data_IF_038108696266
#
_entry.id   IF_038108696266
#
_cell.length_a   1.000
_cell.length_b   1.000
_cell.length_c   1.000
_cell.angle_alpha   90.00
_cell.angle_beta   90.00
_cell.angle_gamma   90.00
#
_symmetry.space_group_name_H-M   'P 1'
#
loop_
_entity.id
_entity.type
_entity.pdbx_description
1 polymer ?
#
# COMPACT_ATOMS: atom_id res chain seq x y z
N UNK A 1 -4.07 9.03 7.55
CA UNK A 1 -2.28 9.10 7.37
C UNK A 1 -1.85 10.58 8.06
N UNK A 2 -2.35 11.86 6.67
CA UNK A 2 -1.99 12.79 7.24
C UNK A 2 -2.43 13.88 8.58
N UNK A 3 -3.30 13.13 9.33
CA UNK A 3 -3.59 13.84 10.66
C UNK A 3 -2.94 13.11 11.74
N UNK A 4 -2.05 12.01 11.03
CA UNK A 4 -1.45 11.63 12.51
C UNK A 4 0.06 12.14 12.44
N UNK A 5 0.82 12.72 11.06
CA UNK A 5 1.43 13.48 10.84
C UNK A 5 1.77 14.49 11.60
N UNK A 6 2.84 15.33 12.13
CA UNK A 6 2.98 16.62 12.76
C UNK A 6 2.82 17.62 12.10
N UNK A 7 1.86 18.64 12.40
CA UNK A 7 1.17 19.19 11.54
C UNK A 7 2.36 20.55 10.91
N UNK A 8 3.67 21.01 11.33
CA UNK A 8 4.74 21.53 10.43
C UNK A 8 5.25 20.22 9.85
N UNK A 9 5.69 19.52 9.67
CA UNK A 9 6.52 18.65 8.68
C UNK A 9 5.62 18.63 7.59
N UNK A 10 3.87 18.55 8.02
CA UNK A 10 3.00 18.01 7.12
C UNK A 10 2.74 19.45 6.34
N UNK A 11 3.10 20.77 6.73
CA UNK A 11 3.15 21.83 6.00
C UNK A 11 4.52 22.04 5.06
N UNK A 12 5.38 21.37 5.81
CA UNK A 12 6.66 21.61 4.76
C UNK A 12 6.90 20.80 3.70
N UNK A 13 6.41 19.88 4.14
CA UNK A 13 6.06 18.34 3.04
C UNK A 13 4.87 19.01 1.75
N UNK A 14 3.62 19.75 2.48
CA UNK A 14 2.67 20.01 0.98
C UNK A 14 3.52 21.53 0.18
N UNK A 15 3.90 22.17 1.04
CA UNK A 15 4.46 23.75 0.28
C UNK A 15 5.49 22.79 -0.57
N UNK A 16 6.33 22.17 -0.89
CA UNK A 16 6.94 21.54 -1.66
C UNK A 16 6.78 20.72 -2.76
N UNK A 17 5.47 20.14 -2.00
CA UNK A 17 4.27 19.40 -3.49
C UNK A 17 3.72 20.57 -3.93
N UNK A 18 3.20 21.33 -3.23
CA UNK A 18 2.39 23.06 -3.79
C UNK A 18 3.48 23.58 -5.26
N UNK A 19 4.61 23.72 -4.48
CA UNK A 19 5.67 24.37 -5.64
C UNK A 19 6.18 23.42 -6.62
N UNK A 20 6.08 22.30 -6.45
CA UNK A 20 6.16 21.22 -7.58
C UNK A 20 7.84 20.95 -7.24
N UNK A 21 8.47 21.36 -6.25
CA UNK A 21 9.77 20.94 -5.98
C UNK A 21 10.72 19.85 -5.32
N UNK A 22 10.02 18.76 -5.97
CA UNK A 22 10.18 17.33 -5.64
C UNK A 22 12.09 16.98 -5.28
N UNK A 23 12.65 17.77 -6.31
CA UNK A 23 14.14 17.72 -6.01
C UNK A 23 14.99 18.05 -4.78
N UNK A 24 13.92 18.66 -4.41
CA UNK A 24 14.39 19.44 -2.80
C UNK A 24 14.69 17.82 -2.00
N UNK A 25 15.74 17.93 -0.96
CA UNK A 25 16.54 16.90 -0.61
C UNK A 25 15.50 16.73 0.61
N UNK A 26 14.76 18.09 1.32
CA UNK A 26 14.06 18.20 2.56
C UNK A 26 12.57 17.24 2.39
N UNK A 27 12.37 17.31 1.13
CA UNK A 27 11.05 16.20 1.02
C UNK A 27 11.29 14.98 1.42
N UNK A 28 12.28 14.15 0.42
CA UNK A 28 12.41 12.77 1.34
C UNK A 28 12.97 12.52 2.38
N UNK A 29 13.66 13.66 3.24
CA UNK A 29 14.29 13.62 4.83
C UNK A 29 13.18 13.77 5.91
N UNK A 30 11.95 14.03 4.94
CA UNK A 30 10.95 14.07 5.76
C UNK A 30 9.82 13.21 6.08
N UNK A 31 9.95 12.64 4.29
CA UNK A 31 8.80 11.36 4.38
C UNK A 31 9.22 9.96 4.33
N UNK A 32 10.80 9.51 4.87
CA UNK A 32 11.36 8.70 4.95
C UNK A 32 10.54 8.11 6.60
N UNK A 33 11.16 9.20 7.10
CA UNK A 33 11.53 8.66 8.86
C UNK A 33 9.55 9.05 9.38
N UNK A 34 8.81 9.83 8.67
CA UNK A 34 7.36 10.20 9.13
C UNK A 34 6.20 9.61 8.51
N UNK A 35 6.54 8.79 6.70
CA UNK A 35 5.61 7.74 6.54
C UNK A 35 5.92 7.03 5.58
N UNK A 36 6.99 6.87 5.15
CA UNK A 36 7.71 5.47 4.59
C UNK A 36 8.30 4.36 5.75
N UNK A 37 8.63 4.62 6.61
CA UNK A 37 8.83 4.15 8.19
C UNK A 37 7.77 3.47 9.18
N UNK A 38 6.73 4.42 8.71
CA UNK A 38 5.82 4.24 9.40
C UNK A 38 4.24 3.13 9.14
N UNK A 39 4.20 3.48 7.15
CA UNK A 39 3.24 2.58 6.51
C UNK A 39 3.45 2.44 5.29
N UNK A 40 4.89 2.24 4.70
CA UNK A 40 5.57 1.37 3.30
C UNK A 40 6.20 0.09 4.13
N UNK A 41 7.50 0.44 4.70
CA UNK A 41 7.65 -1.11 5.39
C UNK A 41 8.13 -0.66 6.76
N UNK A 42 7.66 -0.98 7.66
CA UNK A 42 8.10 -0.78 9.07
C UNK A 42 9.10 -1.31 9.93
N UNK A 43 10.26 -0.75 9.17
CA UNK A 43 11.98 -1.00 9.50
C UNK A 43 12.17 0.37 9.27
N UNK A 44 13.64 0.95 9.95
CA UNK A 44 14.26 1.95 9.16
C UNK A 44 14.80 1.58 7.79
N UNK A 45 14.70 2.99 7.34
CA UNK A 45 14.97 2.77 5.94
C UNK A 45 16.17 2.25 5.41
N UNK A 46 17.43 2.30 6.38
CA UNK A 46 18.96 1.53 5.96
C UNK A 46 18.90 -0.17 6.38
N UNK A 47 17.75 -0.80 7.37
CA UNK A 47 17.56 -2.20 7.50
C UNK A 47 16.63 -2.81 6.45
N UNK A 48 15.70 -1.70 5.52
CA UNK A 48 14.81 -2.60 4.87
C UNK A 48 15.44 -3.76 4.02
N UNK A 49 14.88 -4.73 3.33
CA UNK A 49 15.07 -5.53 3.31
C UNK A 49 15.58 -5.53 1.70
N UNK A 50 16.80 -6.05 1.15
CA UNK A 50 17.04 -5.39 0.14
C UNK A 50 16.44 -5.78 -1.31
N UNK A 51 15.22 -6.73 -1.49
CA UNK A 51 14.39 -6.61 -2.43
C UNK A 51 13.39 -5.29 -2.60
N UNK A 52 12.97 -4.94 -1.61
CA UNK A 52 12.33 -3.33 -1.23
C UNK A 52 13.69 -2.45 -1.83
N UNK A 53 14.43 -2.03 -1.10
CA UNK A 53 15.56 -1.60 -1.18
C UNK A 53 16.01 -1.50 -2.89
N UNK A 54 15.99 -2.48 -3.54
CA UNK A 54 16.09 -2.93 -5.14
C UNK A 54 14.86 -2.00 -5.66
N UNK A 55 13.97 -2.58 -5.62
CA UNK A 55 12.65 -2.00 -6.02
C UNK A 55 12.45 -0.12 -6.17
N UNK A 56 12.36 0.29 -4.91
CA UNK A 56 13.16 2.18 -5.05
C UNK A 56 14.22 2.56 -6.07
N UNK A 57 15.30 1.91 -6.00
CA UNK A 57 16.11 1.79 -7.04
C UNK A 57 16.02 1.72 -8.31
N UNK A 58 15.29 0.87 -8.60
CA UNK A 58 14.91 0.36 -10.09
C UNK A 58 13.75 1.17 -10.52
N UNK A 59 13.04 1.87 -9.59
CA UNK A 59 11.70 2.53 -10.15
C UNK A 59 11.96 3.55 -11.53
N UNK A 60 11.20 3.62 -11.85
CA UNK A 60 11.47 4.49 -13.76
C UNK A 60 10.72 5.61 -12.87
N UNK A 61 11.38 6.73 -12.26
CA UNK A 61 10.83 7.70 -11.77
C UNK A 61 10.32 8.73 -12.97
N UNK A 62 10.01 8.50 -13.93
CA UNK A 62 9.20 9.42 -15.19
C UNK A 62 7.51 9.11 -14.99
N UNK A 63 7.82 7.60 -15.34
CA UNK A 63 6.65 6.86 -15.69
C UNK A 63 5.61 6.90 -13.99
N UNK A 64 6.65 6.40 -13.43
CA UNK A 64 6.13 6.65 -11.75
C UNK A 64 5.63 8.46 -11.27
N UNK A 65 6.06 9.06 -11.65
CA UNK A 65 5.53 10.69 -11.19
C UNK A 65 4.54 11.10 -12.14
N UNK A 66 4.61 10.30 -13.41
CA UNK A 66 3.29 10.87 -14.09
C UNK A 66 1.84 10.74 -13.70
N UNK A 67 1.72 8.31 -13.59
CA UNK A 67 0.92 8.14 -13.01
C UNK A 67 0.31 8.26 -11.78
N UNK A 68 1.44 7.96 -10.48
CA UNK A 68 1.15 7.39 -9.06
C UNK A 68 1.18 9.98 -8.92
N UNK A 69 2.27 10.55 -8.78
CA UNK A 69 2.73 11.70 -8.56
C UNK A 69 4.33 11.15 -7.46
N UNK A 70 4.73 12.55 -7.23
CA UNK A 70 6.25 12.01 -6.30
C UNK A 70 6.21 11.37 -5.28
N UNK A 71 5.42 11.02 -4.95
CA UNK A 71 5.54 9.70 -3.88
C UNK A 71 4.37 9.17 -3.40
N UNK A 72 4.68 7.93 -2.13
CA UNK A 72 3.74 7.25 -1.94
C UNK A 72 2.63 7.92 -0.67
N UNK A 73 2.77 9.44 -0.54
CA UNK A 73 2.30 9.99 0.72
C UNK A 73 1.12 10.76 0.24
N UNK A 74 0.72 10.64 -1.42
CA UNK A 74 -0.57 10.54 -1.73
C UNK A 74 -0.75 10.58 -3.40
N UNK A 75 -1.57 10.86 -4.36
CA UNK A 75 -2.25 10.41 -5.63
C UNK A 75 -2.37 12.06 -6.11
N UNK A 76 -1.70 12.28 -6.99
CA UNK A 76 -1.16 13.62 -7.59
C UNK A 76 -0.78 13.41 -9.36
N UNK A 77 -0.82 12.22 -9.71
CA UNK A 77 -0.41 12.24 -11.22
C UNK A 77 -1.63 11.80 -11.93
N UNK A 78 -1.69 11.57 -13.04
CA UNK A 78 -2.47 10.70 -13.41
C UNK A 78 -4.28 9.68 -13.02
N UNK A 79 -3.74 8.87 -11.83
CA UNK A 79 -4.24 7.99 -11.23
C UNK A 79 -5.87 8.97 -10.24
N UNK A 80 -4.68 10.16 -10.13
CA UNK A 80 -5.54 11.05 -8.80
C UNK A 80 -7.18 10.90 -9.08
N UNK A 81 -7.99 10.98 -9.99
CA UNK A 81 -9.46 10.66 -10.41
C UNK A 81 -9.51 9.19 -11.05
N UNK A 82 -8.62 8.24 -11.27
CA UNK A 82 -8.85 6.54 -11.49
C UNK A 82 -9.78 6.30 -10.64
N UNK A 83 -11.18 6.07 -10.81
CA UNK A 83 -12.26 4.95 -9.87
C UNK A 83 -12.47 4.05 -10.94
N UNK A 84 -12.44 2.34 -10.37
CA UNK A 84 -12.66 1.26 -11.38
C UNK A 84 -13.72 0.44 -10.33
N UNK A 85 -14.05 1.16 -9.11
CA UNK A 85 -14.95 0.18 -8.44
C UNK A 85 -15.96 0.06 -8.65
N UNK A 86 -16.89 0.64 -9.31
CA UNK A 86 -18.52 -0.51 -9.46
C UNK A 86 -18.03 -1.36 -10.60
N UNK A 87 -16.87 -2.12 -11.48
CA UNK A 87 -16.22 -2.78 -11.90
C UNK A 87 -15.68 -4.00 -11.63
N UNK A 88 -15.49 -3.79 -10.16
CA UNK A 88 -15.36 -4.81 -9.12
C UNK A 88 -16.09 -6.28 -9.55
N UNK A 89 -17.31 -6.17 -9.18
CA UNK A 89 -18.39 -6.67 -9.57
C UNK A 89 -18.21 -8.06 -10.52
N UNK A 90 -17.82 -7.61 -11.59
CA UNK A 90 -17.53 -8.23 -13.24
C UNK A 90 -16.57 -9.27 -12.84
N UNK A 91 -15.75 -9.33 -11.94
CA UNK A 91 -14.40 -9.76 -11.54
C UNK A 91 -14.71 -11.52 -10.88
N UNK A 92 -15.01 -12.15 -11.46
CA UNK A 92 -15.98 -13.72 -11.17
C UNK A 92 -14.42 -14.78 -10.56
N UNK A 93 -13.60 -14.34 -10.94
CA UNK A 93 -12.32 -15.01 -10.44
C UNK A 93 -11.85 -14.99 -8.82
N UNK A 94 -11.54 -16.43 -8.12
CA UNK A 94 -11.57 -16.42 -6.71
C UNK A 94 -10.25 -14.96 -6.60
N UNK A 95 -10.40 -13.75 -5.58
CA UNK A 95 -9.92 -12.97 -5.51
C UNK A 95 -9.87 -12.87 -3.85
N UNK A 96 -8.23 -12.48 -3.62
CA UNK A 96 -7.93 -11.99 -2.04
C UNK A 96 -7.57 -10.05 -2.06
N UNK A 97 -8.38 -10.04 -1.49
CA UNK A 97 -7.63 -8.30 -0.76
C UNK A 97 -6.79 -8.51 0.33
N UNK A 98 -5.95 -7.90 0.77
CA UNK A 98 -5.06 -7.97 1.88
C UNK A 98 -4.90 -6.53 2.21
N UNK A 99 -5.02 -6.20 3.33
CA UNK A 99 -5.24 -4.98 4.10
C UNK A 99 -4.53 -5.00 5.52
N UNK A 100 -3.38 -4.13 5.65
CA UNK A 100 -2.28 -4.20 6.94
C UNK A 100 -2.94 -2.79 7.84
N UNK A 101 -2.97 -3.16 9.32
CA UNK A 101 -2.78 -2.16 10.53
C UNK A 101 -2.72 -0.84 9.55
N UNK A 102 -0.71 -0.58 9.20
CA UNK A 102 -0.17 0.51 9.31
C UNK A 102 -0.20 1.01 7.94
N UNK A 103 -1.23 0.09 7.18
CA UNK A 103 -0.62 0.21 5.56
C UNK A 103 -1.18 2.16 5.15
N UNK A 104 -0.39 2.38 3.96
CA UNK A 104 -0.57 3.53 3.88
C UNK A 104 -2.45 3.55 2.75
N UNK A 105 -2.82 2.35 2.72
CA UNK A 105 -4.00 2.24 2.36
C UNK A 105 -5.12 1.81 3.29
N UNK A 106 -6.41 2.33 3.22
CA UNK A 106 -7.06 2.28 4.47
C UNK A 106 -7.53 0.65 4.31
N UNK A 107 -7.41 -0.27 5.63
CA UNK A 107 -7.81 -1.68 5.46
C UNK A 107 -9.26 -1.81 5.52
N UNK A 108 -9.79 -1.08 6.11
CA UNK A 108 -11.25 -1.14 5.95
C UNK A 108 -11.56 -0.76 4.44
N UNK A 109 -11.30 -0.08 3.99
CA UNK A 109 -11.61 0.13 2.14
C UNK A 109 -11.48 -1.37 1.80
N UNK A 110 -9.94 -2.00 1.98
CA UNK A 110 -9.46 -3.37 1.57
C UNK A 110 -10.47 -4.45 1.99
N UNK A 111 -11.02 -4.21 3.06
CA UNK A 111 -11.70 -4.95 3.39
C UNK A 111 -13.00 -4.98 2.80
N UNK A 112 -13.97 -3.60 2.87
CA UNK A 112 -15.04 -3.24 1.87
C UNK A 112 -14.77 -3.93 0.28
N UNK A 113 -13.61 -3.56 -0.29
CA UNK A 113 -13.13 -3.90 -1.64
C UNK A 113 -13.46 -5.30 -1.83
N UNK A 114 -13.08 -6.39 -0.92
CA UNK A 114 -13.21 -7.73 -0.68
C UNK A 114 -14.94 -8.26 -0.90
N UNK A 115 -15.54 -7.14 -0.42
CA UNK A 115 -17.13 -7.95 -0.72
C UNK A 115 -17.62 -7.34 -1.86
N UNK A 116 -17.28 -6.55 -2.75
CA UNK A 116 -17.64 -6.13 -4.05
C UNK A 116 -17.23 -7.50 -4.96
N UNK A 117 -16.09 -8.54 -5.03
CA UNK A 117 -16.12 -9.49 -5.79
C UNK A 117 -17.01 -10.23 -5.88
N UNK A 118 -17.62 -10.99 -6.20
CA UNK A 118 -18.12 -12.51 -5.99
C UNK A 118 -17.57 -13.81 -5.47
N UNK A 119 -16.62 -13.76 -5.65
CA UNK A 119 -15.61 -14.65 -4.84
C UNK A 119 -14.52 -13.48 -4.17
N UNK A 120 -14.41 -12.87 -3.10
CA UNK A 120 -13.54 -11.97 -2.42
C UNK A 120 -13.74 -12.59 -1.53
N UNK A 121 -11.94 -12.65 -1.21
CA UNK A 121 -11.79 -13.00 0.40
C UNK A 121 -11.15 -12.19 0.99
N UNK A 122 -10.85 -11.84 2.22
CA UNK A 122 -10.08 -10.65 2.92
C UNK A 122 -9.00 -11.31 3.76
N UNK A 123 -7.91 -10.92 3.67
CA UNK A 123 -6.90 -11.13 5.09
C UNK A 123 -6.56 -9.53 5.44
N UNK A 124 -6.36 -9.43 6.80
CA UNK A 124 -5.87 -8.63 7.61
C UNK A 124 -4.74 -8.95 8.46
N UNK A 125 -3.81 -8.14 7.69
CA UNK A 125 -2.47 -8.34 8.89
C UNK A 125 -2.27 -7.23 10.03
N UNK A 126 -2.78 -7.60 11.08
CA UNK A 126 -2.49 -6.88 12.34
C UNK A 126 -1.28 -5.96 12.76
N UNK A 127 0.05 -6.25 12.50
CA UNK A 127 1.33 -6.09 12.58
C UNK A 127 1.98 -5.42 11.31
N UNK A 128 1.36 -5.39 9.99
CA UNK A 128 2.02 -5.18 9.33
C UNK A 128 1.32 -3.80 8.45
N UNK A 129 2.65 -3.40 7.52
CA UNK A 129 2.05 -1.97 6.68
C UNK A 129 1.87 -2.43 4.99
N UNK A 130 1.71 -1.29 3.97
CA UNK A 130 1.81 -1.71 3.24
C UNK A 130 2.67 -3.01 2.45
N UNK A 131 3.69 -2.88 2.91
CA UNK A 131 5.15 -3.97 2.50
C UNK A 131 4.76 -5.74 3.46
N UNK A 132 3.25 -6.04 4.17
CA UNK A 132 2.64 -6.52 4.70
C UNK A 132 4.02 -8.36 4.80
N UNK A 133 4.16 -8.36 3.69
CA UNK A 133 5.06 -9.44 3.14
C UNK A 133 6.17 -9.76 4.02
N UNK A 134 6.85 -8.31 4.38
CA UNK A 134 8.02 -8.18 5.02
C UNK A 134 7.54 -7.64 6.39
N UNK A 135 7.31 -6.98 7.09
CA UNK A 135 6.54 -6.94 8.32
C UNK A 135 5.69 -7.29 9.33
N UNK A 136 4.44 -8.12 8.54
CA UNK A 136 3.68 -8.95 8.92
C UNK A 136 4.25 -10.35 8.64
N UNK A 137 5.25 -10.70 8.19
CA UNK A 137 5.25 -12.15 7.25
C UNK A 137 4.11 -13.36 7.54
N UNK A 138 4.35 -13.58 8.97
CA UNK A 138 3.81 -14.94 9.18
C UNK A 138 1.96 -14.76 9.07
N UNK A 139 1.81 -14.15 9.44
CA UNK A 139 0.45 -13.21 8.71
C UNK A 139 0.30 -13.47 7.44
N UNK A 140 0.83 -13.09 6.87
CA UNK A 140 0.80 -12.60 5.64
C UNK A 140 0.74 -14.10 4.36
N UNK A 141 1.98 -14.58 4.61
CA UNK A 141 2.39 -15.81 3.79
C UNK A 141 1.01 -17.28 4.44
N UNK A 142 0.58 -17.38 5.56
CA UNK A 142 -0.07 -18.13 6.13
C UNK A 142 -1.17 -18.04 5.80
N UNK A 143 -1.96 -16.69 5.31
CA UNK A 143 -2.94 -16.33 5.00
C UNK A 143 -2.89 -16.50 3.19
N UNK A 144 -1.84 -15.91 2.91
CA UNK A 144 -1.67 -16.40 1.13
C UNK A 144 -1.95 -18.21 0.89
N UNK A 145 -1.39 -18.37 1.29
CA UNK A 145 -0.72 -19.98 1.61
C UNK A 145 -2.31 -20.59 1.39
N UNK A 146 -2.99 -20.39 2.93
CA UNK A 146 -4.38 -20.85 2.77
C UNK A 146 -4.92 -20.93 2.02
N UNK A 147 -5.34 -19.26 0.90
CA UNK A 147 -6.22 -18.93 0.21
C UNK A 147 -5.81 -19.75 -1.27
N UNK A 148 -4.68 -20.09 -1.04
CA UNK A 148 -4.24 -20.92 -2.95
C UNK A 148 -4.64 -21.83 -2.43
N UNK A 149 -4.00 -22.91 -1.49
CA UNK A 149 -4.67 -24.34 -1.71
C UNK A 149 -5.91 -24.14 -1.20
N UNK A 150 -6.98 -23.38 -1.01
CA UNK A 150 -8.23 -23.78 -1.09
C UNK A 150 -9.07 -23.36 -2.65
N UNK A 151 -8.41 -22.64 -3.07
CA UNK A 151 -8.86 -22.26 -4.52
C UNK A 151 -8.20 -23.45 -5.26
N UNK A 152 -7.08 -24.17 -5.04
CA UNK A 152 -6.52 -25.20 -5.79
C UNK A 152 -7.85 -26.16 -5.92
N UNK A 153 -8.33 -26.31 -4.93
CA UNK A 153 -9.54 -27.59 -4.26
C UNK A 153 -10.78 -27.32 -4.65
N UNK A 154 -11.31 -25.78 -5.40
CA UNK A 154 -12.18 -25.19 -6.08
C UNK A 154 -13.02 -24.61 -5.31
N UNK A 155 -12.44 -24.41 -4.26
CA UNK A 155 -13.32 -23.37 -3.11
C UNK A 155 -12.99 -21.75 -3.92
N UNK A 156 -14.06 -21.37 -3.99
CA UNK A 156 -14.16 -20.11 -4.87
C UNK A 156 -14.24 -18.63 -3.84
N UNK A 157 -14.73 -19.07 -2.43
CA UNK A 157 -14.24 -18.15 -1.59
C UNK A 157 -13.73 -18.69 -0.27
N UNK A 158 -12.64 -17.98 0.53
CA UNK A 158 -12.32 -18.52 1.13
C UNK A 158 -12.62 -17.54 2.75
N UNK A 159 -12.64 -17.91 3.89
CA UNK A 159 -12.57 -17.40 5.30
C UNK A 159 -11.23 -17.62 5.88
N UNK A 160 -10.83 -16.37 5.76
CA UNK A 160 -9.20 -16.17 6.67
C UNK A 160 -9.17 -15.31 7.86
N UNK A 161 -8.89 -16.34 8.78
CA UNK A 161 -9.11 -15.37 10.43
C UNK A 161 -7.51 -14.41 10.86
#
# INVERSE_FOLDING_TARGET
LSKQMNAKILDTIRRIEANKDFTNPTYMRLLTPHFYEQHICRFPADEWPDPVKRTFKHLNSVIYTQMQGPSEFGIAGNLANWDVSDLLKNITTPTLTIGAKYDSMDPEFMKWMSTQFPNGSYLYCANGSHMCMYDDQQTYFKGLIKFIRAVDKGEKKVVLD
#
